data_IF_962597489317
#
_entry.id   IF_962597489317
#
_cell.length_a   1.000
_cell.length_b   1.000
_cell.length_c   1.000
_cell.angle_alpha   90.00
_cell.angle_beta   90.00
_cell.angle_gamma   90.00
#
_symmetry.space_group_name_H-M   'P 1'
#
loop_
_entity.id
_entity.type
_entity.pdbx_description
1 polymer ?
#
# COMPACT_ATOMS: atom_id res chain seq x y z
N UNK A 1 0.64 21.29 -22.46
CA UNK A 1 1.37 20.13 -22.58
C UNK A 1 0.75 19.39 -21.81
N UNK A 2 -0.38 18.19 -22.09
CA UNK A 2 -0.68 17.34 -21.47
C UNK A 2 0.26 16.34 -20.75
N UNK A 3 0.70 16.46 -19.16
CA UNK A 3 1.28 14.93 -19.12
C UNK A 3 0.13 13.87 -19.06
N UNK A 4 0.44 12.86 -19.56
CA UNK A 4 -0.07 11.68 -19.79
C UNK A 4 0.08 11.32 -18.25
N UNK A 5 -1.43 10.34 -17.89
CA UNK A 5 -1.52 9.96 -16.39
C UNK A 5 -0.34 8.91 -16.40
N UNK A 6 0.55 9.23 -15.20
CA UNK A 6 1.60 8.68 -15.00
C UNK A 6 1.03 6.77 -15.16
N UNK A 7 1.81 6.51 -16.32
CA UNK A 7 1.09 4.62 -16.07
C UNK A 7 2.47 3.76 -15.15
N UNK A 8 2.00 2.73 -14.06
CA UNK A 8 2.40 2.04 -13.52
C UNK A 8 3.46 1.03 -14.75
N UNK A 9 4.61 0.85 -14.23
CA UNK A 9 5.19 -0.50 -14.42
C UNK A 9 4.36 -1.35 -15.04
N UNK A 10 4.79 -2.20 -16.50
CA UNK A 10 3.47 -2.89 -17.12
C UNK A 10 4.13 -3.99 -15.81
N UNK A 11 5.10 -4.49 -15.42
CA UNK A 11 5.13 -5.92 -14.46
C UNK A 11 4.18 -5.59 -13.32
N UNK A 12 4.78 -4.45 -12.60
CA UNK A 12 3.76 -3.94 -11.93
C UNK A 12 2.42 -4.41 -11.37
N UNK A 13 1.69 -3.45 -12.86
CA UNK A 13 0.17 -3.32 -13.15
C UNK A 13 0.28 -4.77 -13.40
N UNK A 14 0.62 -5.93 -13.41
CA UNK A 14 0.17 -7.02 -14.38
C UNK A 14 0.28 -7.73 -12.96
N UNK A 15 1.04 -8.03 -12.02
CA UNK A 15 1.28 -8.52 -10.59
C UNK A 15 0.11 -8.03 -9.72
N UNK A 16 0.05 -6.85 -9.66
CA UNK A 16 -1.13 -6.18 -9.02
C UNK A 16 -2.75 -6.83 -9.57
N UNK A 17 -3.01 -7.37 -10.68
CA UNK A 17 -3.89 -8.31 -11.42
C UNK A 17 -3.90 -9.68 -10.87
N UNK A 18 -2.57 -10.17 -10.71
CA UNK A 18 -2.95 -11.04 -10.01
C UNK A 18 -3.55 -11.54 -8.50
N UNK A 19 -4.33 -12.49 -8.00
CA UNK A 19 -4.96 -13.15 -6.68
C UNK A 19 -3.67 -13.30 -5.57
N UNK A 20 -3.92 -12.91 -4.89
CA UNK A 20 -2.80 -12.66 -3.31
C UNK A 20 -2.91 -14.43 -2.72
N UNK A 21 -4.03 -14.61 -3.44
CA UNK A 21 -4.85 -15.95 -2.37
C UNK A 21 -4.75 -17.07 -3.78
N UNK A 22 -4.34 -16.42 -4.78
CA UNK A 22 -4.60 -17.82 -6.05
C UNK A 22 -3.86 -18.64 -6.75
N UNK A 23 -2.44 -18.15 -6.68
CA UNK A 23 -0.87 -18.65 -6.64
C UNK A 23 -0.97 -19.78 -5.47
N UNK A 24 0.28 -20.70 -5.08
CA UNK A 24 0.61 -21.58 -4.49
C UNK A 24 1.62 -20.28 -3.76
N UNK A 25 1.46 -19.00 -4.01
CA UNK A 25 2.67 -18.67 -3.39
C UNK A 25 1.99 -17.74 -2.33
N UNK A 26 2.24 -17.32 -0.43
CA UNK A 26 1.26 -17.07 0.40
C UNK A 26 1.98 -15.52 0.65
N UNK A 27 0.53 -14.66 0.83
CA UNK A 27 0.98 -13.35 1.04
C UNK A 27 1.70 -12.58 1.25
N UNK A 28 3.20 -12.98 2.17
CA UNK A 28 4.51 -12.52 2.43
C UNK A 28 4.99 -12.41 1.29
N UNK A 29 5.19 -13.53 0.06
CA UNK A 29 5.66 -13.55 -0.94
C UNK A 29 5.47 -12.54 -1.77
N UNK A 30 4.24 -12.38 -2.17
CA UNK A 30 3.45 -12.11 -2.88
C UNK A 30 3.65 -10.26 -2.88
N UNK A 31 4.08 -10.19 -1.42
CA UNK A 31 3.93 -8.31 -1.08
C UNK A 31 5.64 -8.18 -1.72
N UNK A 32 6.42 -9.31 -1.40
CA UNK A 32 7.60 -8.84 -1.73
C UNK A 32 8.15 -8.74 -3.07
N UNK A 33 7.62 -10.01 -3.58
CA UNK A 33 7.72 -9.95 -5.36
C UNK A 33 7.12 -8.56 -6.05
N UNK A 34 5.67 -7.92 -5.49
CA UNK A 34 5.01 -6.85 -5.30
C UNK A 34 6.32 -5.81 -5.21
N UNK A 35 6.87 -5.75 -4.03
CA UNK A 35 7.28 -4.18 -3.60
C UNK A 35 8.51 -4.01 -4.50
N UNK A 36 8.89 -5.61 -4.80
CA UNK A 36 10.55 -5.13 -5.85
C UNK A 36 10.06 -4.51 -7.08
N UNK A 37 8.85 -4.40 -7.64
CA UNK A 37 8.88 -4.44 -8.90
C UNK A 37 8.42 -2.81 -8.82
N UNK A 38 8.20 -2.03 -7.53
CA UNK A 38 8.00 -0.57 -7.28
C UNK A 38 9.19 0.10 -7.80
N UNK A 39 8.83 0.96 -8.65
CA UNK A 39 9.90 1.84 -9.29
C UNK A 39 9.78 3.07 -8.68
N UNK A 40 10.52 3.78 -8.71
CA UNK A 40 10.68 5.76 -8.42
C UNK A 40 9.15 6.30 -9.31
N UNK A 41 8.86 5.63 -10.23
CA UNK A 41 7.86 6.22 -11.09
C UNK A 41 6.73 5.73 -10.70
N UNK A 42 6.47 4.50 -10.15
CA UNK A 42 5.07 4.10 -9.60
C UNK A 42 5.01 4.76 -7.95
N UNK A 43 6.28 4.99 -7.44
CA UNK A 43 5.74 5.82 -6.17
C UNK A 43 4.84 7.41 -6.51
N UNK A 44 6.00 7.74 -7.82
CA UNK A 44 5.10 9.36 -7.96
C UNK A 44 4.12 9.16 -8.81
N UNK A 45 3.20 8.26 -9.32
CA UNK A 45 2.14 7.46 -10.14
C UNK A 45 0.97 7.47 -9.02
N UNK A 46 1.80 6.83 -7.76
CA UNK A 46 0.66 6.53 -6.47
C UNK A 46 -0.10 8.09 -5.83
N UNK A 47 1.59 8.79 -5.76
CA UNK A 47 1.46 10.60 -4.99
C UNK A 47 0.48 11.32 -6.34
N UNK A 48 0.15 11.28 -7.53
CA UNK A 48 -0.60 11.31 -8.67
C UNK A 48 -1.47 11.26 -8.15
N UNK A 49 -1.78 10.09 -7.81
CA UNK A 49 -3.48 9.36 -7.24
C UNK A 49 -3.75 9.43 -5.47
N UNK A 50 -2.71 10.44 -5.19
CA UNK A 50 -3.35 10.45 -3.74
C UNK A 50 -4.74 11.21 -3.30
N UNK A 51 -5.22 11.88 -4.38
CA UNK A 51 -6.98 12.10 -3.85
C UNK A 51 -7.50 11.12 -4.43
N UNK A 52 -7.49 10.23 -4.90
CA UNK A 52 -8.06 9.34 -5.22
C UNK A 52 -8.07 8.16 -4.20
N UNK A 53 -6.64 7.63 -3.63
CA UNK A 53 -6.61 7.43 -2.37
C UNK A 53 -7.03 7.53 -1.18
N UNK A 54 -7.24 8.73 -0.94
CA UNK A 54 -7.66 9.69 0.48
C UNK A 54 -9.84 9.03 0.12
N UNK A 55 -9.54 9.26 -0.95
CA UNK A 55 -11.49 9.01 -0.95
C UNK A 55 -11.76 8.28 -0.92
N UNK A 56 -11.11 6.54 -1.19
CA UNK A 56 -10.99 5.51 -1.11
C UNK A 56 -10.85 4.92 0.73
N UNK A 57 -9.80 5.35 1.29
CA UNK A 57 -10.13 5.75 2.96
C UNK A 57 -10.85 5.73 3.37
N UNK A 58 -11.58 6.98 2.81
CA UNK A 58 -12.45 7.42 3.70
C UNK A 58 -13.49 6.71 3.54
N UNK A 59 -13.40 5.70 2.81
CA UNK A 59 -14.85 4.60 2.84
C UNK A 59 -14.85 3.58 3.44
N UNK A 60 -13.43 3.25 3.77
CA UNK A 60 -12.82 2.06 5.00
C UNK A 60 -13.31 2.29 6.30
N UNK A 61 -14.84 1.90 7.21
CA UNK A 61 -14.83 1.97 8.55
C UNK A 61 -13.91 2.74 9.03
N UNK A 62 -14.44 3.96 9.81
CA UNK A 62 -13.63 4.47 10.68
C UNK A 62 -13.09 4.37 11.99
N UNK A 63 -12.05 4.13 12.58
CA UNK A 63 -11.52 3.22 13.83
C UNK A 63 -11.31 1.76 13.38
N UNK A 64 -11.83 1.02 12.10
CA UNK A 64 -11.34 -0.26 11.81
C UNK A 64 -9.99 -0.29 11.93
N UNK A 65 -9.08 -1.45 12.31
CA UNK A 65 -7.99 -1.93 12.84
C UNK A 65 -6.99 -2.02 11.10
N UNK A 66 -8.12 -2.26 9.67
CA UNK A 66 -7.72 -1.52 8.32
C UNK A 66 -7.32 -0.71 8.23
N UNK A 67 -8.46 0.21 8.43
CA UNK A 67 -8.16 1.82 8.78
C UNK A 67 -6.47 2.79 8.97
N UNK A 68 -6.53 1.71 10.43
CA UNK A 68 -5.51 2.17 11.34
C UNK A 68 -4.27 1.95 10.53
N UNK A 69 -4.08 0.76 9.79
CA UNK A 69 -2.85 0.63 9.17
C UNK A 69 -2.81 0.76 7.85
N UNK A 70 -3.53 1.24 7.15
CA UNK A 70 -3.55 2.01 6.20
C UNK A 70 -3.25 3.05 6.01
N UNK A 71 -3.83 4.41 7.03
CA UNK A 71 -3.48 5.30 7.49
C UNK A 71 -1.80 5.50 8.02
N UNK A 72 -1.57 4.16 8.68
CA UNK A 72 0.02 4.28 8.57
C UNK A 72 1.24 4.09 7.51
N UNK A 73 0.64 3.41 6.60
CA UNK A 73 1.47 2.87 5.44
C UNK A 73 0.89 4.45 4.36
N UNK A 74 0.10 5.14 4.69
CA UNK A 74 -0.17 6.47 3.52
C UNK A 74 0.34 7.34 4.35
N UNK A 75 0.80 7.69 5.60
CA UNK A 75 1.88 8.73 5.81
C UNK A 75 2.83 8.60 5.93
N UNK A 76 3.19 7.09 5.98
CA UNK A 76 5.32 6.66 5.14
C UNK A 76 5.77 6.92 4.56
N UNK A 77 5.00 7.02 3.37
CA UNK A 77 4.75 6.95 2.07
C UNK A 77 4.68 8.52 1.80
N UNK A 78 3.70 9.16 2.22
CA UNK A 78 3.80 10.55 2.54
C UNK A 78 5.07 11.23 2.37
N UNK A 79 5.70 11.06 3.48
CA UNK A 79 6.30 11.69 4.45
C UNK A 79 8.30 10.86 4.05
N UNK A 80 8.43 10.19 3.69
CA UNK A 80 9.43 9.38 3.43
C UNK A 80 10.15 9.69 2.26
N UNK A 81 9.46 10.66 1.48
CA UNK A 81 10.03 11.29 0.24
C UNK A 81 11.01 12.66 0.30
N UNK A 82 11.39 12.84 1.39
CA UNK A 82 11.87 13.62 1.92
C UNK A 82 13.17 13.94 2.63
N UNK A 83 13.36 12.17 3.76
CA UNK A 83 14.69 11.66 3.83
C UNK A 83 15.29 11.09 3.41
N UNK A 84 16.11 10.16 4.53
CA UNK A 84 17.38 9.50 3.79
C UNK A 84 16.83 7.73 3.11
N UNK A 85 15.54 8.04 3.20
CA UNK A 85 15.18 6.99 2.80
C UNK A 85 14.25 6.63 1.41
N UNK A 86 14.24 7.89 1.28
CA UNK A 86 13.49 7.62 -0.49
C UNK A 86 14.08 6.70 -1.22
N UNK A 87 13.20 5.79 -1.67
CA UNK A 87 13.36 4.54 -2.47
C UNK A 87 13.59 3.10 -1.07
N UNK A 88 13.55 2.95 -0.03
CA UNK A 88 13.94 1.94 0.49
C UNK A 88 12.98 0.78 0.47
N UNK A 89 13.34 -0.54 1.59
CA UNK A 89 12.45 -1.55 0.50
C UNK A 89 11.52 -1.39 1.57
N UNK A 90 11.15 -0.44 2.70
CA UNK A 90 10.11 -0.51 3.57
C UNK A 90 9.03 0.60 2.51
N UNK A 91 9.52 1.66 1.91
CA UNK A 91 8.73 2.51 1.02
C UNK A 91 8.49 1.97 -0.16
N UNK A 92 9.04 0.88 -0.78
CA UNK A 92 8.54 0.33 -1.64
C UNK A 92 7.26 -1.05 -1.19
N UNK A 93 7.18 -1.19 -0.18
CA UNK A 93 6.72 -2.13 0.10
C UNK A 93 5.18 -1.63 0.68
N UNK A 94 5.16 -0.51 1.44
CA UNK A 94 4.27 0.06 1.53
C UNK A 94 3.42 1.14 0.25
N UNK A 95 4.16 1.33 -0.70
CA UNK A 95 3.29 1.90 -1.73
C UNK A 95 2.69 0.62 -2.68
N UNK A 96 3.44 -0.74 -2.65
CA UNK A 96 2.96 -1.52 -3.01
C UNK A 96 1.90 -1.81 -2.40
N UNK A 97 1.24 -2.05 -1.55
CA UNK A 97 0.55 -2.27 -0.74
C UNK A 97 -0.62 -1.38 -1.01
N UNK A 98 -0.64 -0.10 -1.20
CA UNK A 98 -1.24 0.90 -1.55
C UNK A 98 -1.95 1.21 -2.61
N UNK A 99 -1.33 0.97 -3.47
CA UNK A 99 -1.54 0.52 -5.07
C UNK A 99 -2.01 -0.28 -5.46
N UNK A 100 -2.03 -1.49 -4.23
CA UNK A 100 -2.85 -2.88 -4.41
C UNK A 100 -4.22 -2.25 -3.84
N UNK A 101 -4.22 -1.90 -2.52
CA UNK A 101 -5.42 -1.26 -2.00
C UNK A 101 -6.22 -0.65 -3.15
N UNK A 102 -5.36 0.55 -3.56
CA UNK A 102 -6.10 1.58 -4.29
C UNK A 102 -6.32 1.16 -5.87
N UNK A 103 -5.74 0.23 -6.52
CA UNK A 103 -6.11 -0.66 -7.43
C UNK A 103 -7.86 -1.33 -7.84
N UNK A 104 -7.52 -2.36 -6.44
CA UNK A 104 -8.83 -2.08 -6.56
C UNK A 104 -10.20 -2.61 -7.26
N UNK A 105 -9.97 -2.96 -8.82
CA UNK A 105 -10.56 -3.10 -9.72
C UNK A 105 -11.48 -3.72 -9.93
N UNK A 106 -12.49 -4.33 -10.28
CA UNK A 106 -13.50 -5.19 -10.53
C UNK A 106 -13.34 -6.97 -10.32
N UNK A 107 -13.40 -7.60 -9.16
CA UNK A 107 -13.30 -8.38 -8.87
C UNK A 107 -14.97 -8.88 -8.13
N UNK A 108 -16.11 -8.02 -7.33
CA UNK A 108 -17.15 -8.16 -7.17
C UNK A 108 -18.25 -7.00 -7.51
N UNK A 109 -19.10 -6.96 -8.48
CA UNK A 109 -19.73 -6.62 -8.37
C UNK A 109 -20.98 -5.86 -7.32
N UNK A 110 -21.19 -4.86 -7.07
CA UNK A 110 -21.57 -4.18 -5.28
C UNK A 110 -22.78 -5.24 -4.97
N UNK A 111 -22.73 -6.71 -4.94
CA UNK A 111 -23.41 -7.80 -3.85
C UNK A 111 -22.88 -8.31 -2.50
N UNK A 112 -21.60 -8.12 -2.49
CA UNK A 112 -21.23 -8.41 -1.36
C UNK A 112 -19.72 -7.65 -0.73
N UNK A 113 -20.23 -6.86 0.51
CA UNK A 113 -19.22 -5.47 0.69
C UNK A 113 -18.02 -6.30 1.38
N UNK A 114 -18.19 -7.39 2.34
CA UNK A 114 -16.98 -8.41 3.22
C UNK A 114 -16.23 -8.74 2.84
N UNK A 115 -15.86 -9.24 1.49
CA UNK A 115 -14.70 -9.79 1.17
C UNK A 115 -14.21 -9.39 0.83
N UNK A 116 -14.23 -8.14 -0.01
CA UNK A 116 -12.84 -7.40 -0.84
C UNK A 116 -11.78 -7.09 -0.16
N UNK A 117 -12.16 -6.74 1.49
CA UNK A 117 -11.29 -5.81 2.47
C UNK A 117 -10.29 -6.83 3.64
N UNK A 118 -10.41 -8.30 3.05
CA UNK A 118 -9.61 -9.35 3.83
C UNK A 118 -8.18 -9.33 3.35
N UNK A 119 -8.82 -9.68 1.96
CA UNK A 119 -7.03 -9.58 1.07
C UNK A 119 -6.42 -8.39 1.42
N UNK A 120 -6.95 -7.23 1.06
CA UNK A 120 -6.44 -5.85 1.73
C UNK A 120 -5.82 -5.81 2.79
N UNK A 121 -6.25 -6.27 3.85
CA UNK A 121 -5.91 -6.73 5.31
C UNK A 121 -4.91 -7.19 5.57
N UNK A 122 -4.72 -8.65 4.92
CA UNK A 122 -3.59 -9.49 5.06
C UNK A 122 -2.52 -8.79 4.09
N UNK A 123 -2.29 -7.85 2.58
CA UNK A 123 -1.30 -7.33 2.76
C UNK A 123 -0.93 -6.50 3.28
N UNK A 124 -1.63 -5.49 3.66
CA UNK A 124 -1.12 -4.76 4.56
C UNK A 124 -0.49 -5.29 5.50
N UNK A 125 -0.97 -6.36 6.50
CA UNK A 125 -0.59 -7.07 7.18
C UNK A 125 1.15 -7.46 7.33
N UNK A 126 0.67 -8.19 6.53
CA UNK A 126 2.32 -8.57 6.03
C UNK A 126 3.48 -7.51 5.50
N UNK A 127 2.81 -6.55 4.90
CA UNK A 127 4.13 -5.12 4.84
C UNK A 127 4.66 -4.50 6.70
N UNK A 128 3.49 -4.94 7.14
CA UNK A 128 3.31 -4.39 8.64
C UNK A 128 4.70 -5.05 9.44
N UNK A 129 4.53 -6.89 9.73
CA UNK A 129 5.34 -7.62 9.99
C UNK A 129 6.96 -7.37 9.38
N UNK A 130 6.74 -7.35 8.14
CA UNK A 130 7.75 -7.49 7.65
C UNK A 130 9.17 -6.05 7.61
N UNK A 131 8.28 -5.48 7.20
CA UNK A 131 8.85 -3.74 7.69
C UNK A 131 8.62 -2.99 9.02
N UNK A 132 8.24 -3.75 10.12
CA UNK A 132 7.57 -3.14 11.17
C UNK A 132 9.22 -2.18 11.98
N UNK A 133 10.21 -2.75 11.71
CA UNK A 133 11.71 -2.12 12.66
C UNK A 133 11.44 -0.72 11.54
N UNK A 134 11.77 -0.76 10.24
CA UNK A 134 11.82 0.67 9.40
C UNK A 134 10.40 1.31 10.01
N UNK A 135 9.49 0.93 9.58
CA UNK A 135 8.33 2.32 10.10
C UNK A 135 8.36 2.65 11.65
N UNK A 136 8.53 2.15 12.60
CA UNK A 136 8.99 2.34 13.59
C UNK A 136 10.01 3.59 13.96
N UNK A 137 11.14 3.06 13.04
CA UNK A 137 12.35 4.01 13.16
C UNK A 137 11.46 5.47 12.90
N UNK A 138 10.88 5.37 11.75
CA UNK A 138 10.23 6.73 10.75
C UNK A 138 9.60 7.35 11.77
N UNK A 139 8.99 6.49 12.49
CA UNK A 139 7.72 7.62 13.85
C UNK A 139 8.54 7.58 14.67
N UNK A 140 9.76 7.48 14.93
CA UNK A 140 10.41 7.86 16.38
C UNK A 140 10.78 9.06 15.82
N UNK A 141 11.74 9.13 14.60
CA UNK A 141 12.53 10.40 13.93
C UNK A 141 11.52 11.67 13.81
N UNK A 142 10.30 11.37 13.50
CA UNK A 142 8.80 12.26 13.38
C UNK A 142 8.49 12.63 15.12
N UNK A 143 9.22 12.16 16.13
CA UNK A 143 9.11 12.53 17.36
C UNK A 143 7.50 11.81 17.81
N UNK A 144 7.09 11.18 16.94
CA UNK A 144 5.60 9.98 17.13
C UNK A 144 5.74 8.78 17.98
N UNK A 145 4.55 8.35 18.82
CA UNK A 145 4.07 7.47 19.27
C UNK A 145 3.59 6.50 17.99
N UNK A 146 4.10 5.14 18.42
CA UNK A 146 3.92 4.34 17.25
C UNK A 146 2.39 3.96 17.75
N UNK A 147 1.76 3.87 16.73
CA UNK A 147 -0.12 3.41 17.07
C UNK A 147 0.24 1.85 17.97
N UNK A 148 -1.30 2.11 18.97
CA UNK A 148 -1.40 0.60 19.70
C UNK A 148 -2.38 0.30 18.35
N UNK A 149 -2.31 -1.08 18.98
CA UNK A 149 -3.50 -2.13 18.36
C UNK A 149 -3.34 -2.26 16.51
N UNK A 150 -2.68 -2.13 15.70
CA UNK A 150 -2.04 -2.63 14.35
C UNK A 150 -2.10 -3.33 13.94
#
# INVERSE_FOLDING_TARGET
MTSAPSRLPSALDRHLATPAAGEIIGIPSYVEKGAELVTPQAIKGLLGLWASLQRKLARVEEGSRLRRRLDVLARFVEEAQEGPGASGPALRAATFALLYFLKGADRIPDAVPEVGLLDDAMVVQAVLDNHSPALRAHWTRHERVWPEEL
#
